data_IF_274833479251
#
_entry.id   IF_274833479251
#
_cell.length_a   1.000
_cell.length_b   1.000
_cell.length_c   1.000
_cell.angle_alpha   90.00
_cell.angle_beta   90.00
_cell.angle_gamma   90.00
#
_symmetry.space_group_name_H-M   'P 1'
#
loop_
_entity.id
_entity.type
_entity.pdbx_description
1 polymer ?
#
# COMPACT_ATOMS: atom_id res chain seq x y z
N UNK A 1 9.70 -19.24 2.86
CA UNK A 1 9.07 -20.59 2.14
C UNK A 1 8.16 -19.93 0.72
N UNK A 2 8.47 -19.83 -0.13
CA UNK A 2 7.67 -19.52 -1.25
C UNK A 2 6.58 -20.06 -1.34
N UNK A 3 5.49 -19.17 -0.94
CA UNK A 3 4.12 -19.46 -0.72
C UNK A 3 3.53 -18.43 -2.44
N UNK A 4 4.23 -18.36 -3.21
CA UNK A 4 3.67 -17.33 -4.09
C UNK A 4 2.23 -17.74 -4.72
N UNK A 5 1.33 -17.41 -4.30
CA UNK A 5 0.27 -17.78 -4.91
C UNK A 5 0.39 -17.05 -6.72
N UNK A 6 1.41 -16.01 -6.77
CA UNK A 6 1.56 -16.09 -8.75
C UNK A 6 2.55 -17.19 -9.23
N UNK A 7 1.58 -17.59 -10.70
CA UNK A 7 2.64 -18.75 -11.11
C UNK A 7 3.47 -18.21 -11.93
N UNK A 8 4.45 -18.87 -12.97
CA UNK A 8 5.35 -18.56 -13.73
C UNK A 8 4.71 -18.36 -15.14
N UNK A 9 3.97 -18.77 -15.59
CA UNK A 9 3.16 -17.89 -16.50
C UNK A 9 2.65 -16.86 -16.33
N UNK A 10 2.57 -15.63 -15.01
CA UNK A 10 2.09 -14.19 -15.13
C UNK A 10 0.25 -14.53 -14.27
N UNK A 11 -0.38 -15.32 -14.61
CA UNK A 11 -1.31 -15.90 -13.68
C UNK A 11 -1.09 -16.42 -11.84
N UNK A 12 -2.16 -15.90 -11.48
CA UNK A 12 -2.25 -16.32 -10.12
C UNK A 12 -3.29 -17.25 -9.59
N UNK A 13 -3.56 -17.50 -8.40
CA UNK A 13 -4.24 -18.12 -7.37
C UNK A 13 -5.32 -17.50 -6.53
N UNK A 14 -6.16 -17.85 -6.08
CA UNK A 14 -7.22 -17.14 -5.57
C UNK A 14 -8.11 -16.16 -6.20
N UNK A 15 -8.90 -16.34 -7.45
CA UNK A 15 -9.28 -15.39 -8.56
C UNK A 15 -10.54 -14.91 -8.36
N UNK A 16 -11.57 -15.83 -7.56
CA UNK A 16 -12.95 -16.07 -6.99
C UNK A 16 -12.55 -14.85 -5.49
N UNK A 17 -11.50 -14.92 -4.97
CA UNK A 17 -10.98 -13.98 -3.88
C UNK A 17 -10.73 -12.46 -4.42
N UNK A 18 -9.47 -12.54 -5.44
CA UNK A 18 -9.44 -10.94 -6.16
C UNK A 18 -10.38 -10.30 -6.62
N UNK A 19 -10.96 -10.84 -7.39
CA UNK A 19 -11.98 -9.66 -8.19
C UNK A 19 -13.02 -9.39 -7.44
N UNK A 20 -13.76 -9.67 -6.15
CA UNK A 20 -14.55 -9.07 -5.44
C UNK A 20 -13.78 -7.95 -4.58
N UNK A 21 -12.74 -8.20 -4.11
CA UNK A 21 -11.96 -7.39 -3.61
C UNK A 21 -11.52 -6.24 -3.85
N UNK A 22 -10.86 -6.19 -5.28
CA UNK A 22 -10.26 -5.66 -6.51
C UNK A 22 -11.87 -4.44 -6.92
N UNK A 23 -13.22 -5.15 -6.67
CA UNK A 23 -13.98 -4.30 -7.56
C UNK A 23 -14.55 -3.08 -6.04
N UNK A 24 -13.74 -3.77 -5.30
CA UNK A 24 -14.60 -2.99 -3.53
C UNK A 24 -13.44 -1.75 -3.43
N UNK A 25 -12.24 -2.08 -3.56
CA UNK A 25 -11.41 -1.10 -3.55
C UNK A 25 -10.93 -0.19 -4.47
N UNK A 26 -11.73 -0.72 -5.80
CA UNK A 26 -11.70 0.32 -7.41
C UNK A 26 -12.68 1.61 -7.04
N UNK A 27 -13.88 0.85 -5.98
CA UNK A 27 -15.13 2.08 -5.81
C UNK A 27 -14.97 2.70 -4.76
N UNK A 28 -13.86 2.55 -3.65
CA UNK A 28 -12.54 3.56 -2.78
C UNK A 28 -13.87 2.98 -1.54
N UNK A 29 -14.00 1.52 -1.16
CA UNK A 29 -14.45 1.25 -0.42
C UNK A 29 -13.04 0.25 0.62
N UNK A 30 -13.20 0.35 1.86
CA UNK A 30 -12.34 -0.29 2.94
C UNK A 30 -12.52 -1.65 2.87
N UNK A 31 -11.51 -2.39 3.02
CA UNK A 31 -12.07 -4.26 2.89
C UNK A 31 -11.37 -4.27 3.82
N UNK A 32 -11.76 -5.48 5.59
CA UNK A 32 -11.02 -6.17 5.63
C UNK A 32 -10.58 -7.63 5.67
N UNK A 33 -9.89 -8.30 5.64
CA UNK A 33 -9.30 -9.65 5.25
C UNK A 33 -9.03 -10.41 6.71
N UNK A 34 -10.47 -11.40 7.27
CA UNK A 34 -10.54 -12.10 8.13
C UNK A 34 -10.32 -13.31 7.88
N UNK A 35 -9.21 -14.27 8.45
CA UNK A 35 -9.21 -15.35 8.34
C UNK A 35 -8.21 -15.92 9.29
N UNK A 36 -8.12 -17.36 9.68
CA UNK A 36 -7.03 -18.04 10.44
C UNK A 36 -5.76 -17.82 10.03
N UNK A 37 -4.61 -17.71 11.24
CA UNK A 37 -3.21 -17.51 10.82
C UNK A 37 -2.66 -18.81 9.45
N UNK A 38 -2.16 -18.49 8.80
CA UNK A 38 -1.37 -19.52 8.18
C UNK A 38 -2.30 -19.75 6.92
N UNK A 39 -3.63 -18.82 7.12
CA UNK A 39 -4.42 -19.78 5.33
C UNK A 39 -3.90 -18.99 4.30
N UNK A 40 -2.99 -17.78 3.73
CA UNK A 40 -2.57 -17.35 3.01
C UNK A 40 -3.25 -15.60 2.98
N UNK A 41 -3.56 -15.25 3.74
CA UNK A 41 -3.65 -13.99 3.65
C UNK A 41 -2.55 -12.96 3.36
N UNK A 42 -2.08 -12.82 3.96
CA UNK A 42 -0.35 -12.24 3.32
C UNK A 42 -0.16 -12.47 1.69
N UNK A 43 -0.56 -13.58 1.28
CA UNK A 43 0.09 -13.95 0.10
C UNK A 43 -0.99 -13.35 -0.57
N UNK A 44 -2.25 -13.34 -0.27
CA UNK A 44 -3.19 -12.52 -1.40
C UNK A 44 -3.09 -11.46 -1.44
N UNK A 45 -2.67 -10.56 -0.29
CA UNK A 45 -2.41 -9.28 -0.07
C UNK A 45 -1.22 -8.67 -1.11
N UNK A 46 -0.34 -9.79 -1.22
CA UNK A 46 1.09 -9.38 -2.03
C UNK A 46 0.02 -9.50 -3.83
N UNK A 47 -0.24 -10.89 -3.63
CA UNK A 47 -0.75 -10.46 -5.36
C UNK A 47 -1.75 -9.50 -5.79
N UNK A 48 -2.55 -8.53 -4.18
CA UNK A 48 -3.38 -7.50 -4.64
C UNK A 48 -1.97 -6.42 -5.06
N UNK A 49 -0.98 -6.47 -4.83
CA UNK A 49 -0.39 -5.74 -4.49
C UNK A 49 0.55 -5.06 -5.77
N UNK A 50 0.42 -6.03 -7.24
CA UNK A 50 1.10 -6.30 -8.35
C UNK A 50 -0.22 -5.56 -9.33
N UNK A 51 -0.04 -4.37 -9.98
CA UNK A 51 -0.58 -3.64 -11.08
C UNK A 51 -1.18 -4.49 -11.94
N UNK A 52 -0.37 -5.62 -12.59
CA UNK A 52 -0.51 -6.24 -13.48
C UNK A 52 -2.20 -7.41 -13.72
N UNK A 53 -2.19 -7.56 -12.02
CA UNK A 53 -3.81 -8.48 -11.67
C UNK A 53 -4.87 -7.47 -11.58
N UNK A 54 -4.66 -6.21 -11.14
CA UNK A 54 -5.68 -5.34 -11.54
C UNK A 54 -5.56 -4.69 -12.84
N UNK A 55 -4.66 -4.85 -13.95
CA UNK A 55 -5.13 -5.11 -15.28
C UNK A 55 -5.97 -5.87 -15.75
N UNK A 56 -5.51 -7.06 -15.51
CA UNK A 56 -6.31 -8.70 -15.58
C UNK A 56 -7.62 -8.33 -15.34
N UNK A 57 -8.01 -8.05 -14.42
CA UNK A 57 -9.22 -7.75 -13.44
C UNK A 57 -10.35 -6.22 -13.76
N UNK A 58 -9.89 -5.67 -14.40
CA UNK A 58 -10.66 -4.21 -14.96
C UNK A 58 -10.43 -3.46 -16.12
N UNK A 59 -9.26 -4.42 -17.21
CA UNK A 59 -8.85 -4.00 -18.01
C UNK A 59 -8.27 -2.63 -18.26
N UNK A 60 -8.15 -1.81 -18.82
CA UNK A 60 -7.26 -0.25 -19.37
C UNK A 60 -7.49 0.61 -17.86
N UNK A 61 -9.38 0.20 -17.05
CA UNK A 61 -9.02 1.14 -15.58
C UNK A 61 -8.16 1.03 -14.49
N UNK A 62 -8.01 -0.66 -14.86
CA UNK A 62 -6.61 -1.37 -13.69
C UNK A 62 -5.40 -0.85 -13.64
N UNK A 63 -4.97 0.18 -15.29
CA UNK A 63 -3.44 0.96 -15.53
C UNK A 63 -3.50 1.87 -14.22
N UNK A 64 -4.69 2.38 -14.11
CA UNK A 64 -4.92 3.85 -12.96
C UNK A 64 -4.83 3.73 -11.73
N UNK A 65 -4.03 2.55 -10.96
CA UNK A 65 -3.95 2.28 -9.97
C UNK A 65 -2.53 1.87 -9.26
N UNK A 66 -2.35 2.77 -8.05
CA UNK A 66 -1.11 2.31 -7.67
C UNK A 66 -1.54 1.24 -6.03
N UNK A 67 -1.18 0.08 -6.14
CA UNK A 67 -1.14 -0.40 -4.71
C UNK A 67 -0.23 -0.53 -4.53
N UNK A 68 -0.38 -0.50 -2.79
CA UNK A 68 1.70 -0.24 -2.10
C UNK A 68 1.18 -1.21 -0.84
N UNK A 69 1.43 -2.41 -1.01
CA UNK A 69 1.90 -3.13 0.16
C UNK A 69 2.67 -2.72 1.44
N UNK A 70 1.96 -2.38 2.49
CA UNK A 70 2.40 -2.74 3.61
C UNK A 70 2.86 -3.66 4.64
N UNK A 71 3.88 -4.03 5.37
CA UNK A 71 4.03 -4.93 5.94
C UNK A 71 4.07 -4.29 7.57
N UNK A 72 3.65 -4.43 8.40
CA UNK A 72 2.93 -3.55 9.62
C UNK A 72 3.87 -4.12 10.47
N UNK A 73 4.26 -5.67 10.57
CA UNK A 73 5.52 -5.91 11.25
C UNK A 73 7.13 -4.96 10.74
N UNK A 74 7.31 -4.19 9.77
CA UNK A 74 8.27 -3.78 9.54
C UNK A 74 8.16 -2.18 10.16
N UNK A 75 7.60 -1.68 10.89
CA UNK A 75 7.34 -0.40 11.97
C UNK A 75 8.40 -0.95 13.21
N UNK A 76 9.50 0.26 12.64
CA UNK A 76 10.80 0.31 14.06
C UNK A 76 10.19 0.38 15.35
N UNK A 77 9.19 0.96 15.84
CA UNK A 77 8.21 1.17 16.79
C UNK A 77 6.98 1.22 17.10
N UNK A 78 6.28 0.26 18.05
CA UNK A 78 4.88 0.42 17.57
C UNK A 78 4.46 1.14 18.26
N UNK A 79 4.24 2.66 17.68
CA UNK A 79 3.88 4.13 17.69
C UNK A 79 3.17 4.58 16.46
N UNK A 80 2.38 5.33 16.76
CA UNK A 80 1.50 6.34 15.65
C UNK A 80 2.65 6.97 14.98
N UNK A 81 4.00 7.49 15.29
CA UNK A 81 4.95 8.29 14.48
C UNK A 81 5.62 6.91 13.43
N UNK A 82 5.84 5.67 14.50
CA UNK A 82 6.27 4.45 13.78
C UNK A 82 5.38 4.06 12.41
N UNK A 83 3.82 4.24 12.65
CA UNK A 83 2.82 3.82 12.16
C UNK A 83 3.00 4.53 10.42
N UNK A 84 2.60 6.02 10.75
CA UNK A 84 3.16 6.96 9.65
C UNK A 84 4.40 6.99 9.13
N UNK A 85 5.61 6.66 9.98
CA UNK A 85 6.89 6.65 8.87
C UNK A 85 6.83 5.46 7.91
N UNK A 86 6.31 4.52 8.12
CA UNK A 86 6.13 3.17 7.73
C UNK A 86 5.51 3.27 6.68
N UNK A 87 4.39 3.84 6.54
CA UNK A 87 3.45 4.12 5.37
C UNK A 87 4.52 5.34 4.26
N UNK A 88 4.87 6.45 4.48
CA UNK A 88 5.53 7.62 3.70
C UNK A 88 6.64 6.79 3.09
N UNK A 89 7.21 5.53 3.82
CA UNK A 89 8.89 5.02 3.67
C UNK A 89 8.01 3.94 2.16
N UNK A 90 6.86 3.36 2.26
CA UNK A 90 6.70 2.13 1.38
C UNK A 90 5.66 3.02 0.41
N UNK A 91 5.50 4.40 0.29
CA UNK A 91 4.74 5.12 -0.31
C UNK A 91 6.60 5.20 -1.27
N UNK A 92 7.56 6.27 -0.83
CA UNK A 92 8.72 6.56 -1.32
C UNK A 92 9.25 5.25 -2.41
N UNK A 93 9.12 3.62 -1.68
CA UNK A 93 9.64 2.49 -2.38
C UNK A 93 8.57 2.27 -3.41
N UNK A 94 7.12 2.65 -3.75
CA UNK A 94 6.19 2.16 -4.37
C UNK A 94 6.85 2.55 -5.90
N UNK A 95 7.57 3.49 -6.54
CA UNK A 95 7.34 4.33 -7.14
C UNK A 95 8.99 5.09 -7.34
N UNK A 96 9.76 5.15 -8.62
CA UNK A 96 10.71 6.02 -9.05
C UNK A 96 10.36 7.93 -8.70
N UNK A 97 8.98 8.10 -9.24
CA UNK A 97 8.48 9.03 -9.34
C UNK A 97 7.13 10.11 -8.06
N UNK A 98 7.53 8.70 -6.93
CA UNK A 98 7.50 8.90 -5.59
C UNK A 98 8.79 8.87 -5.10
N UNK A 99 9.72 8.58 -4.83
CA UNK A 99 11.08 8.69 -4.51
C UNK A 99 11.48 9.56 -4.52
N UNK A 100 11.26 10.03 -5.65
CA UNK A 100 12.16 11.65 -6.18
C UNK A 100 11.19 12.75 -6.38
N UNK A 101 9.89 12.61 -5.36
CA UNK A 101 9.17 13.85 -4.82
C UNK A 101 9.81 14.14 -3.85
N UNK A 102 10.23 15.32 -4.05
CA UNK A 102 10.69 16.56 -2.52
C UNK A 102 9.93 16.74 -1.60
N UNK A 103 8.53 16.92 -2.31
CA UNK A 103 7.52 17.66 -0.92
C UNK A 103 7.05 16.13 0.25
N UNK A 104 7.23 14.51 -0.58
CA UNK A 104 7.06 13.67 0.36
C UNK A 104 8.70 13.40 0.64
N UNK A 105 9.36 13.54 0.36
CA UNK A 105 10.92 13.59 0.95
C UNK A 105 11.02 14.37 2.38
N UNK A 106 10.37 15.76 2.43
CA UNK A 106 10.81 16.86 2.84
C UNK A 106 9.70 16.16 4.13
N UNK A 107 8.51 15.69 3.83
CA UNK A 107 7.38 15.30 4.89
C UNK A 107 7.84 13.95 6.08
N UNK A 108 8.49 13.11 4.96
CA UNK A 108 9.50 12.17 5.26
C UNK A 108 10.41 12.49 6.62
N UNK A 109 11.46 13.10 6.52
CA UNK A 109 12.56 13.77 6.96
C UNK A 109 12.03 14.54 8.26
N UNK A 110 10.75 15.63 8.39
CA UNK A 110 10.00 15.96 9.34
C UNK A 110 9.21 15.06 10.37
N UNK A 111 8.56 14.05 9.59
CA UNK A 111 8.03 13.16 10.70
C UNK A 111 9.12 11.77 11.15
N UNK A 112 10.07 11.26 10.59
CA UNK A 112 11.62 11.17 11.47
C UNK A 112 11.90 11.96 12.70
N UNK A 113 12.01 13.19 12.23
CA UNK A 113 12.98 14.17 13.54
C UNK A 113 12.15 15.35 13.56
N UNK A 114 10.66 15.21 14.19
CA UNK A 114 10.07 16.04 14.42
C UNK A 114 10.17 17.34 15.51
N UNK A 115 10.45 18.63 14.87
CA UNK A 115 10.32 19.27 15.85
C UNK A 115 9.51 19.56 17.03
N UNK A 116 8.18 18.97 17.09
CA UNK A 116 7.54 18.60 18.01
C UNK A 116 6.20 18.02 18.20
N UNK A 117 5.75 17.61 18.67
CA UNK A 117 4.58 16.61 18.95
C UNK A 117 3.76 16.75 17.67
N UNK A 118 3.42 17.69 17.39
CA UNK A 118 1.98 18.32 16.31
C UNK A 118 2.22 18.02 15.26
N UNK A 119 4.11 17.94 15.00
CA UNK A 119 4.56 17.82 13.30
C UNK A 119 4.48 16.47 13.01
N UNK A 120 3.89 15.57 13.86
CA UNK A 120 3.89 14.08 13.35
C UNK A 120 2.55 13.81 12.56
N UNK A 121 1.31 13.84 12.96
CA UNK A 121 0.77 13.98 12.10
C UNK A 121 0.49 14.80 10.77
N UNK A 122 0.88 16.38 10.99
CA UNK A 122 1.17 17.36 10.30
C UNK A 122 1.66 17.00 9.15
N UNK A 123 2.92 16.18 9.50
CA UNK A 123 4.28 15.80 8.35
C UNK A 123 3.73 14.55 7.76
N UNK A 124 2.87 13.57 8.18
CA UNK A 124 1.85 12.78 7.38
C UNK A 124 0.69 12.97 6.58
N UNK A 125 -0.07 14.12 6.80
CA UNK A 125 -0.81 14.35 6.07
C UNK A 125 -0.47 15.22 4.80
N UNK A 126 0.49 15.30 5.00
CA UNK A 126 1.90 16.29 4.41
C UNK A 126 2.09 15.48 3.02
N UNK A 127 2.91 14.38 3.24
CA UNK A 127 3.35 13.33 2.94
C UNK A 127 2.40 12.65 1.90
N UNK A 128 1.37 12.03 2.42
CA UNK A 128 0.03 11.82 1.67
C UNK A 128 -0.68 12.49 0.61
N UNK A 129 -0.60 13.99 1.10
CA UNK A 129 -0.88 15.05 0.02
C UNK A 129 -0.26 14.81 -1.28
N UNK A 130 1.22 15.06 -0.70
CA UNK A 130 2.43 14.76 -1.66
C UNK A 130 1.98 13.85 -2.79
N UNK A 131 2.18 12.51 -2.47
CA UNK A 131 2.02 11.45 -2.78
C UNK A 131 0.68 11.48 -4.03
N UNK A 132 -0.23 12.09 -3.58
CA UNK A 132 -1.93 11.99 -4.20
C UNK A 132 -1.83 13.65 -5.14
N UNK A 133 -0.78 14.15 -4.64
CA UNK A 133 -1.05 15.63 -6.00
C UNK A 133 -0.55 15.49 -7.13
N UNK A 134 -1.24 15.35 -8.39
CA UNK A 134 -1.33 15.93 -9.66
C UNK A 134 -1.05 14.47 -10.05
N UNK A 135 -1.58 13.43 -9.15
CA UNK A 135 -1.94 11.69 -9.61
C UNK A 135 -3.31 11.98 -10.43
N UNK A 136 -2.61 11.16 -11.69
CA UNK A 136 -3.27 10.18 -12.46
C UNK A 136 -4.20 8.88 -12.08
N UNK A 137 -3.60 8.36 -10.87
CA UNK A 137 -3.96 7.15 -10.52
C UNK A 137 -5.17 6.99 -9.04
N UNK A 138 -5.77 5.83 -8.52
CA UNK A 138 -5.99 5.86 -7.16
C UNK A 138 -5.32 5.04 -6.45
N UNK A 139 -4.55 5.98 -5.08
CA UNK A 139 -4.09 5.13 -4.72
C UNK A 139 -4.84 3.96 -3.43
N UNK A 140 -4.14 3.26 -3.69
CA UNK A 140 -4.54 1.68 -2.92
C UNK A 140 -3.49 0.94 -1.54
N UNK A 141 -3.54 1.55 -0.51
CA UNK A 141 -2.66 0.80 0.89
C UNK A 141 -3.14 -0.49 1.51
N UNK A 142 -2.30 -1.13 1.15
CA UNK A 142 -2.74 -2.75 1.86
C UNK A 142 -2.05 -3.08 2.84
N UNK A 143 -2.70 -2.84 4.20
CA UNK A 143 -2.02 -3.20 5.40
C UNK A 143 -1.94 -4.53 5.84
N UNK A 144 -1.05 -5.49 6.09
CA UNK A 144 -0.79 -6.73 6.51
C UNK A 144 -0.08 -6.23 7.86
N UNK A 145 -1.13 -7.44 8.62
CA UNK A 145 -0.59 -7.65 9.83
C UNK A 145 -0.74 -6.14 10.78
N UNK A 146 -1.94 -5.62 11.25
CA UNK A 146 -2.85 -4.90 11.16
C UNK A 146 -2.81 -4.95 12.61
N UNK A 147 -3.41 -5.98 13.46
CA UNK A 147 -3.87 -6.39 14.33
C UNK A 147 -3.46 -6.26 15.70
#
# INVERSE_FOLDING_TARGET
>A
MTTTLRQSDGSYMRQTDVGPIIQLLNRSHCVELTGFSNVGKSSLMRVLAHVDVWLQQLGEEGSAVLPVYIDCNRMLEMTEQGFYELVLRCLQESSPALAENRELQNAYEALVAPANVFQVPLSFSNGLTAALHKAEYKLVLLFDEFD
#
